data_IF_690146205882
#
_entry.id   IF_690146205882
#
_cell.length_a   1.000
_cell.length_b   1.000
_cell.length_c   1.000
_cell.angle_alpha   90.00
_cell.angle_beta   90.00
_cell.angle_gamma   90.00
#
_symmetry.space_group_name_H-M   'P 1'
#
loop_
_entity.id
_entity.type
_entity.pdbx_description
1 polymer ?
#
# COMPACT_ATOMS: atom_id res chain seq x y z
N UNK A 1 6.65 -5.73 -1.56
CA UNK A 1 7.85 -4.96 -0.69
C UNK A 1 7.68 -3.81 -0.04
N UNK A 2 6.38 -3.38 0.05
CA UNK A 2 5.99 -1.87 1.11
C UNK A 2 7.03 -2.48 2.43
N UNK A 3 6.24 -3.82 2.91
CA UNK A 3 6.06 -4.22 4.73
C UNK A 3 7.85 -4.33 4.64
N UNK A 4 8.42 -4.26 3.70
CA UNK A 4 10.02 -4.29 3.90
C UNK A 4 10.89 -2.55 4.16
N UNK A 5 10.33 -1.92 3.43
CA UNK A 5 10.81 -0.86 2.28
C UNK A 5 12.14 -0.26 3.59
N UNK A 6 11.57 -0.20 4.82
CA UNK A 6 12.65 0.62 5.68
C UNK A 6 13.62 -0.44 5.54
N UNK A 7 13.84 -1.72 5.59
CA UNK A 7 14.75 -2.85 5.45
C UNK A 7 15.66 -2.81 4.56
N UNK A 8 14.75 -2.41 3.72
CA UNK A 8 15.83 -2.05 1.88
C UNK A 8 16.16 -0.55 2.34
N UNK A 9 15.97 0.28 2.49
CA UNK A 9 16.30 1.95 2.77
C UNK A 9 17.59 1.30 3.76
N UNK A 10 17.58 0.98 4.90
CA UNK A 10 18.74 0.69 5.69
C UNK A 10 19.27 -0.75 5.43
N UNK A 11 19.59 -1.40 4.58
CA UNK A 11 20.06 -2.45 3.59
C UNK A 11 21.25 -0.97 2.46
N UNK A 12 21.00 -0.39 2.28
CA UNK A 12 21.45 0.66 1.62
C UNK A 12 22.49 1.46 1.91
N UNK A 13 21.69 1.93 2.80
CA UNK A 13 22.61 2.79 3.82
C UNK A 13 23.81 2.39 5.19
N UNK A 14 23.66 1.08 5.24
CA UNK A 14 24.41 0.05 5.97
C UNK A 14 25.86 -0.16 4.92
N UNK A 15 25.53 -0.72 4.08
CA UNK A 15 25.98 -0.96 3.00
C UNK A 15 27.39 -0.40 1.98
N UNK A 16 26.88 1.02 1.67
CA UNK A 16 27.21 2.18 1.03
C UNK A 16 27.44 3.18 1.83
N UNK A 17 27.95 4.68 1.39
CA UNK A 17 28.39 5.31 1.79
C UNK A 17 27.68 6.51 1.28
N UNK A 18 25.86 6.58 1.12
CA UNK A 18 25.20 7.20 1.22
C UNK A 18 24.72 8.31 2.10
N UNK A 19 24.39 9.57 1.33
CA UNK A 19 24.00 10.64 2.83
C UNK A 19 22.71 10.75 2.60
N UNK A 20 21.81 10.24 2.47
CA UNK A 20 20.36 9.38 2.37
C UNK A 20 19.80 8.24 1.50
N UNK A 21 18.87 7.89 1.78
CA UNK A 21 18.45 6.43 1.73
C UNK A 21 17.76 6.46 -0.24
N UNK A 22 18.05 5.44 -1.12
CA UNK A 22 17.42 5.59 -2.36
C UNK A 22 16.13 5.94 -2.29
N UNK A 23 15.13 6.86 -3.08
CA UNK A 23 14.16 6.74 -3.18
C UNK A 23 13.13 5.95 -3.93
N UNK A 24 12.29 5.15 -3.07
CA UNK A 24 11.39 3.66 -3.12
C UNK A 24 10.15 4.15 -3.57
N UNK A 25 9.81 3.58 -4.93
CA UNK A 25 8.32 3.90 -5.61
C UNK A 25 7.63 3.01 -4.71
N UNK A 26 6.52 3.22 -4.57
CA UNK A 26 5.20 2.80 -4.14
C UNK A 26 4.27 2.69 -4.85
N UNK A 27 3.79 1.01 -5.23
CA UNK A 27 3.13 1.00 -6.72
C UNK A 27 1.76 1.46 -5.92
N UNK A 28 1.26 1.37 -4.74
CA UNK A 28 -0.24 1.49 -4.05
C UNK A 28 -0.40 3.30 -4.18
N UNK A 29 0.88 3.88 -3.91
CA UNK A 29 0.55 5.33 -3.93
C UNK A 29 0.72 6.11 -5.86
N UNK A 30 1.89 5.19 -6.51
CA UNK A 30 1.59 5.71 -7.77
C UNK A 30 0.55 5.56 -8.49
N UNK A 31 -0.23 4.52 -8.09
CA UNK A 31 -1.92 4.48 -8.84
C UNK A 31 -2.59 5.17 -8.42
N UNK A 32 -3.05 5.39 -6.92
CA UNK A 32 -3.64 6.56 -6.28
C UNK A 32 -3.13 7.86 -7.24
N UNK A 33 -1.95 8.20 -7.38
CA UNK A 33 -2.52 9.84 -8.13
C UNK A 33 -2.44 9.33 -9.64
N UNK A 34 -2.08 8.64 -10.37
CA UNK A 34 -3.13 8.34 -11.35
C UNK A 34 -4.47 8.22 -11.99
N UNK A 35 -5.17 7.40 -10.82
CA UNK A 35 -6.38 7.34 -10.66
C UNK A 35 -7.22 8.75 -10.96
N UNK A 36 -6.43 9.21 -9.54
CA UNK A 36 -6.95 11.10 -9.32
C UNK A 36 -6.95 11.64 -10.56
N UNK A 37 -5.68 11.58 -11.05
CA UNK A 37 -5.50 12.55 -12.46
C UNK A 37 -6.25 12.13 -13.84
N UNK A 38 -6.23 11.07 -13.51
CA UNK A 38 -6.81 10.53 -15.27
C UNK A 38 -8.86 10.11 -14.85
N UNK A 39 -9.22 10.08 -13.94
CA UNK A 39 -10.62 10.10 -13.30
C UNK A 39 -10.81 11.14 -12.92
N UNK A 40 -10.05 12.57 -12.79
CA UNK A 40 -10.74 13.75 -11.75
C UNK A 40 -11.65 13.15 -10.61
N UNK A 41 -10.94 12.19 -10.06
CA UNK A 41 -11.02 11.66 -8.59
C UNK A 41 -11.10 12.27 -7.44
N UNK A 42 -11.47 12.91 -6.80
CA UNK A 42 -10.98 13.56 -5.33
C UNK A 42 -11.68 12.63 -4.40
N UNK A 43 -11.01 13.29 -3.02
CA UNK A 43 -10.14 12.43 -1.89
C UNK A 43 -11.57 12.91 -1.19
N UNK A 44 -12.85 12.88 -1.49
CA UNK A 44 -14.20 13.08 -0.82
C UNK A 44 -15.40 11.72 -1.07
N UNK A 45 -14.65 11.16 -1.40
CA UNK A 45 -15.78 9.50 -1.07
C UNK A 45 -16.09 9.68 0.20
N UNK A 46 -17.49 8.22 0.55
CA UNK A 46 -18.09 8.29 1.31
C UNK A 46 -16.83 7.90 2.46
N UNK A 47 -16.77 8.15 3.98
CA UNK A 47 -15.89 7.90 4.80
C UNK A 47 -15.88 6.49 5.48
N UNK A 48 -17.18 5.60 4.95
CA UNK A 48 -16.98 4.57 5.39
C UNK A 48 -17.68 3.86 4.02
N UNK A 49 -16.88 3.77 3.14
CA UNK A 49 -17.19 2.67 1.75
C UNK A 49 -17.78 1.30 2.39
N UNK A 50 -17.95 0.79 1.41
CA UNK A 50 -18.58 -0.38 1.04
C UNK A 50 -17.78 -1.64 0.27
N UNK A 51 -16.67 -2.37 1.45
CA UNK A 51 -15.80 -3.30 0.79
C UNK A 51 -16.72 -4.57 0.93
N UNK A 52 -16.03 -5.61 -0.07
CA UNK A 52 -16.73 -6.86 -0.02
C UNK A 52 -15.68 -7.64 -0.54
N UNK A 53 -15.06 -8.90 0.14
CA UNK A 53 -14.07 -9.94 -0.19
C UNK A 53 -14.31 -11.08 -0.68
N UNK A 54 -13.80 -11.34 -1.85
CA UNK A 54 -14.16 -12.89 -2.42
C UNK A 54 -12.61 -13.23 -2.82
N UNK A 55 -12.19 -14.84 -2.60
CA UNK A 55 -11.76 -15.30 -3.30
C UNK A 55 -11.45 -16.64 -3.55
N UNK A 56 -10.35 -17.07 -4.48
CA UNK A 56 -10.94 -18.62 -4.93
C UNK A 56 -10.42 -19.20 -3.81
N UNK A 57 -9.98 -19.31 -3.27
CA UNK A 57 -9.66 -19.87 -1.72
C UNK A 57 -9.96 -19.65 -0.62
N UNK A 58 -9.33 -19.85 0.70
CA UNK A 58 -10.40 -19.50 1.88
C UNK A 58 -10.51 -17.96 2.12
N UNK A 59 -11.50 -17.41 1.77
CA UNK A 59 -12.54 -16.54 1.87
C UNK A 59 -12.52 -15.48 3.14
N UNK A 60 -12.36 -16.65 3.98
CA UNK A 60 -13.04 -16.40 5.54
C UNK A 60 -11.21 -15.60 6.71
N UNK A 61 -10.42 -16.77 5.32
CA UNK A 61 -9.32 -16.28 6.03
C UNK A 61 -8.85 -14.88 5.71
N UNK A 62 -9.10 -14.78 4.27
CA UNK A 62 -8.98 -13.34 3.83
C UNK A 62 -9.68 -12.24 5.04
N UNK A 63 -10.87 -12.51 4.73
CA UNK A 63 -11.80 -11.14 5.47
C UNK A 63 -11.05 -10.88 7.10
N UNK A 64 -10.38 -12.43 7.18
CA UNK A 64 -9.65 -12.53 8.64
C UNK A 64 -8.90 -11.24 8.61
N UNK A 65 -8.01 -11.55 8.25
CA UNK A 65 -6.58 -10.77 7.30
C UNK A 65 -6.92 -9.31 7.27
N UNK A 66 -8.28 -8.83 6.49
CA UNK A 66 -8.81 -7.84 6.34
C UNK A 66 -9.09 -7.30 7.35
N UNK A 67 -9.66 -7.67 8.70
CA UNK A 67 -9.74 -6.90 9.89
C UNK A 67 -8.57 -6.65 10.30
N UNK A 68 -7.95 -7.33 10.32
CA UNK A 68 -6.72 -6.67 11.22
C UNK A 68 -5.90 -6.03 10.92
N UNK A 69 -5.49 -6.23 9.26
CA UNK A 69 -4.62 -4.92 8.71
C UNK A 69 -5.42 -3.70 8.19
N UNK A 70 -6.65 -3.82 7.96
CA UNK A 70 -7.04 -2.49 7.28
C UNK A 70 -8.62 -2.19 8.06
N UNK A 71 -8.74 -2.40 9.28
CA UNK A 71 -9.97 -2.22 10.21
C UNK A 71 -11.14 -2.04 9.77
N UNK A 72 -11.60 -2.80 8.51
CA UNK A 72 -12.45 -2.69 7.23
C UNK A 72 -13.46 -4.03 8.32
#
# INVERSE_FOLDING_TARGET
FPLIARQIEGYFMGHFALPTPPLLIHSGDAIVEYLQQKYALKNNACTFPKVEFHASGDVIWLEKQAKEWLKL
#
